data_IF_712069848759
#
_entry.id   IF_712069848759
#
_cell.length_a   1.000
_cell.length_b   1.000
_cell.length_c   1.000
_cell.angle_alpha   90.00
_cell.angle_beta   90.00
_cell.angle_gamma   90.00
#
_symmetry.space_group_name_H-M   'P 1'
#
loop_
_entity.id
_entity.type
_entity.pdbx_description
1 polymer ?
#
# COMPACT_ATOMS: atom_id res chain seq x y z
N UNK A 1 -52.18 53.38 -37.40
CA UNK A 1 -52.77 51.35 -36.97
C UNK A 1 -51.28 50.63 -37.31
N UNK A 2 -49.96 50.93 -37.91
CA UNK A 2 -49.00 50.74 -37.82
C UNK A 2 -47.94 50.60 -36.66
N UNK A 3 -48.05 50.83 -35.59
CA UNK A 3 -46.89 50.68 -34.66
C UNK A 3 -47.58 49.83 -33.82
N UNK A 4 -48.81 49.12 -33.78
CA UNK A 4 -49.10 48.11 -32.46
C UNK A 4 -48.46 46.80 -33.29
N UNK A 5 -48.41 46.53 -34.84
CA UNK A 5 -48.04 45.42 -35.17
C UNK A 5 -46.47 44.59 -34.69
N UNK A 6 -45.84 45.60 -34.67
CA UNK A 6 -44.04 45.84 -34.40
C UNK A 6 -43.90 45.17 -32.87
N UNK A 7 -44.77 45.56 -32.23
CA UNK A 7 -44.78 45.24 -30.72
C UNK A 7 -45.16 43.66 -30.59
N UNK A 8 -46.07 42.89 -31.15
CA UNK A 8 -46.13 41.78 -31.77
C UNK A 8 -45.21 40.67 -31.58
N UNK A 9 -44.65 41.09 -32.58
CA UNK A 9 -43.56 40.04 -33.34
C UNK A 9 -41.75 39.68 -32.05
N UNK A 10 -42.03 41.56 -31.40
CA UNK A 10 -40.86 41.20 -30.84
C UNK A 10 -40.68 40.86 -29.86
N UNK A 11 -41.82 40.95 -29.02
CA UNK A 11 -42.49 39.60 -28.06
C UNK A 11 -42.75 38.23 -28.22
N UNK A 12 -42.84 37.82 -29.46
CA UNK A 12 -42.89 36.21 -29.58
C UNK A 12 -41.64 35.95 -30.10
N UNK A 13 -40.82 36.74 -30.69
CA UNK A 13 -39.07 36.61 -31.33
C UNK A 13 -38.22 36.68 -29.60
N UNK A 14 -38.66 37.15 -28.59
CA UNK A 14 -38.07 37.00 -27.47
C UNK A 14 -38.67 35.55 -26.47
N UNK A 15 -39.54 35.41 -26.85
CA UNK A 15 -40.43 34.23 -26.30
C UNK A 15 -39.77 32.79 -27.05
N UNK A 16 -39.72 32.91 -28.27
CA UNK A 16 -38.90 32.04 -29.29
C UNK A 16 -37.28 31.54 -28.69
N UNK A 17 -36.43 32.72 -28.69
CA UNK A 17 -35.32 32.80 -28.22
C UNK A 17 -35.13 32.16 -26.81
N UNK A 18 -35.42 32.77 -25.55
CA UNK A 18 -35.45 32.34 -24.36
C UNK A 18 -36.18 30.75 -24.11
N UNK A 19 -37.23 30.22 -25.04
CA UNK A 19 -37.36 28.79 -25.08
C UNK A 19 -35.86 27.56 -25.42
N UNK A 20 -34.95 28.40 -27.14
CA UNK A 20 -34.55 27.87 -27.77
C UNK A 20 -32.99 27.84 -27.03
N UNK A 21 -32.59 29.13 -25.66
CA UNK A 21 -31.49 29.04 -24.31
C UNK A 21 -32.25 27.65 -23.70
N UNK A 22 -33.33 27.72 -22.73
CA UNK A 22 -33.36 26.74 -22.01
C UNK A 22 -33.55 25.41 -22.87
N UNK A 23 -33.25 24.66 -24.48
CA UNK A 23 -33.29 23.91 -24.46
C UNK A 23 -31.85 22.93 -25.19
N UNK A 24 -30.89 24.15 -24.80
CA UNK A 24 -29.53 24.12 -25.15
C UNK A 24 -28.75 23.52 -23.68
N UNK A 25 -29.32 22.91 -22.50
CA UNK A 25 -28.49 22.92 -21.22
C UNK A 25 -28.73 21.59 -20.55
N UNK A 26 -29.52 20.63 -21.81
CA UNK A 26 -29.47 18.83 -21.29
C UNK A 26 -27.92 18.73 -22.33
N UNK A 27 -27.05 18.57 -21.73
CA UNK A 27 -25.80 17.70 -21.40
C UNK A 27 -26.22 16.50 -21.17
N UNK A 28 -25.90 15.64 -22.94
CA UNK A 28 -26.42 14.14 -22.71
C UNK A 28 -25.37 13.72 -21.31
N UNK A 29 -26.05 13.14 -20.72
CA UNK A 29 -25.34 12.31 -19.22
C UNK A 29 -24.58 11.42 -20.42
N UNK A 30 -23.27 11.16 -20.33
CA UNK A 30 -22.88 10.74 -21.24
C UNK A 30 -23.29 9.74 -20.75
N UNK A 31 -23.87 8.42 -21.17
CA UNK A 31 -23.74 6.78 -21.13
C UNK A 31 -22.52 6.04 -20.69
N UNK A 32 -22.61 6.09 -19.39
CA UNK A 32 -21.32 5.37 -19.40
C UNK A 32 -21.12 4.08 -19.64
N UNK A 33 -20.36 3.65 -20.73
CA UNK A 33 -20.18 2.92 -21.65
C UNK A 33 -18.50 2.30 -21.01
N UNK A 34 -18.83 2.32 -19.60
CA UNK A 34 -17.71 2.03 -18.67
C UNK A 34 -18.12 0.59 -18.87
N UNK A 35 -17.31 -0.42 -19.35
CA UNK A 35 -17.61 -1.60 -19.44
C UNK A 35 -17.15 -2.54 -17.85
N UNK A 36 -16.95 -1.59 -17.07
CA UNK A 36 -16.59 -2.20 -15.26
C UNK A 36 -17.18 -0.78 -14.52
N UNK A 37 -18.36 -1.25 -14.45
CA UNK A 37 -18.63 -0.36 -13.79
C UNK A 37 -20.23 -0.73 -12.85
N UNK A 38 -21.15 -0.24 -12.57
CA UNK A 38 -22.62 -0.95 -11.71
C UNK A 38 -23.30 -2.02 -12.82
N UNK A 39 -22.82 -2.69 -13.81
CA UNK A 39 -23.36 -3.15 -14.39
C UNK A 39 -22.61 -4.66 -14.61
N UNK A 40 -21.01 -4.33 -13.73
CA UNK A 40 -20.66 -5.22 -14.01
C UNK A 40 -19.89 -5.94 -12.68
N UNK A 41 -19.78 -4.58 -11.79
CA UNK A 41 -19.47 -5.33 -10.59
C UNK A 41 -20.73 -5.33 -9.31
N UNK A 42 -20.75 -6.41 -8.45
CA UNK A 42 -22.10 -6.68 -7.38
C UNK A 42 -21.95 -5.64 -6.61
N UNK A 43 -23.50 -5.44 -6.21
CA UNK A 43 -23.77 -4.65 -5.14
C UNK A 43 -23.91 -5.15 -4.02
N UNK A 44 -23.61 -6.17 -3.47
CA UNK A 44 -23.44 -6.72 -2.33
C UNK A 44 -23.10 -6.04 -1.06
N UNK A 45 -24.34 -6.67 0.42
CA UNK A 45 -23.77 -6.06 1.07
C UNK A 45 -22.59 -6.38 1.83
N UNK A 46 -21.85 -5.95 2.25
CA UNK A 46 -20.09 -6.74 3.44
C UNK A 46 -20.84 -5.47 4.84
N UNK A 47 -19.64 -5.84 5.96
CA UNK A 47 -19.54 -5.47 7.07
C UNK A 47 -18.11 -5.33 6.99
N UNK A 48 -17.98 -3.62 7.19
CA UNK A 48 -16.98 -3.29 7.65
C UNK A 48 -16.06 -4.15 9.36
N UNK A 49 -14.93 -3.75 9.30
CA UNK A 49 -13.93 -4.12 10.72
C UNK A 49 -14.62 -3.34 12.29
N UNK A 50 -15.53 -2.17 11.59
CA UNK A 50 -15.86 -1.34 12.85
C UNK A 50 -17.79 -1.74 12.81
N UNK A 51 -18.34 -2.37 12.14
CA UNK A 51 -19.56 -3.58 12.31
C UNK A 51 -20.60 -2.57 11.34
N UNK A 52 -19.77 -1.71 10.58
CA UNK A 52 -20.92 -0.68 9.35
C UNK A 52 -21.61 -2.15 8.47
N UNK A 53 -22.71 -1.48 7.86
CA UNK A 53 -22.70 -2.15 6.11
C UNK A 53 -22.57 -1.37 4.94
N UNK A 54 -21.74 -1.88 4.04
CA UNK A 54 -21.49 -0.94 3.23
C UNK A 54 -21.67 -1.65 1.77
N UNK A 55 -22.29 -1.22 0.77
CA UNK A 55 -22.35 -2.22 -0.69
C UNK A 55 -21.35 -1.95 -1.59
N UNK A 56 -21.10 -3.06 -2.01
CA UNK A 56 -19.57 -3.36 -2.54
C UNK A 56 -19.80 -2.36 -3.69
N UNK A 57 -20.91 -2.04 -4.98
CA UNK A 57 -20.23 -0.96 -5.40
C UNK A 57 -20.33 0.16 -5.32
N UNK A 58 -21.69 0.60 -4.74
CA UNK A 58 -21.71 2.11 -4.17
C UNK A 58 -21.42 2.92 -3.74
N UNK A 59 -20.85 2.11 -2.36
CA UNK A 59 -19.90 2.92 -1.07
C UNK A 59 -18.64 2.40 -1.22
N UNK A 60 -18.25 1.34 -1.77
CA UNK A 60 -16.70 0.98 -1.61
C UNK A 60 -15.67 1.28 -2.82
N UNK A 61 -16.71 1.42 -4.56
CA UNK A 61 -15.90 1.06 -5.73
C UNK A 61 -16.04 2.80 -6.33
N UNK A 62 -17.38 3.00 -6.30
CA UNK A 62 -17.99 3.98 -7.35
C UNK A 62 -17.60 5.44 -7.05
N UNK A 63 -17.16 6.00 -7.91
CA UNK A 63 -16.07 6.92 -8.01
C UNK A 63 -14.83 7.28 -7.20
N UNK A 64 -14.18 6.29 -6.86
CA UNK A 64 -13.02 6.05 -6.25
C UNK A 64 -11.74 5.39 -7.02
N UNK A 65 -10.94 5.49 -6.25
CA UNK A 65 -9.48 5.30 -7.16
C UNK A 65 -9.32 4.19 -5.76
N UNK A 66 -9.41 2.66 -5.78
CA UNK A 66 -9.33 1.47 -4.98
C UNK A 66 -8.27 0.45 -5.15
N UNK A 67 -7.62 0.05 -3.91
CA UNK A 67 -6.94 -1.18 -3.73
C UNK A 67 -7.15 -2.05 -2.96
N UNK A 68 -7.59 -2.93 -3.52
CA UNK A 68 -8.52 -4.46 -3.06
C UNK A 68 -7.18 -5.18 -3.03
N UNK A 69 -7.20 -6.05 -2.19
CA UNK A 69 -6.56 -7.67 -2.03
C UNK A 69 -7.77 -8.23 -1.07
N UNK A 70 -7.57 -9.80 -1.10
CA UNK A 70 -8.08 -10.90 -0.30
C UNK A 70 -7.52 -11.34 0.62
N UNK A 71 -7.90 -11.61 1.78
CA UNK A 71 -6.90 -12.27 2.95
C UNK A 71 -8.01 -13.14 3.62
N UNK A 72 -7.53 -13.94 4.59
CA UNK A 72 -8.10 -14.39 5.70
C UNK A 72 -6.89 -13.86 7.09
N UNK A 73 -7.55 -14.30 8.31
CA UNK A 73 -6.39 -13.52 9.59
C UNK A 73 -5.29 -14.79 10.14
N UNK A 74 -5.54 -16.05 9.50
CA UNK A 74 -5.41 -17.04 9.91
C UNK A 74 -4.05 -17.71 9.36
N UNK A 75 -4.30 -16.70 8.19
CA UNK A 75 -3.06 -17.25 6.76
C UNK A 75 -1.50 -17.21 7.60
N UNK A 76 -1.08 -18.49 7.49
CA UNK A 76 0.73 -18.82 7.91
C UNK A 76 1.11 -18.47 6.48
N UNK A 77 0.77 -18.15 5.53
CA UNK A 77 1.72 -17.79 3.96
C UNK A 77 1.57 -16.50 3.54
N UNK A 78 1.38 -16.16 2.66
CA UNK A 78 1.30 -15.07 1.65
C UNK A 78 0.82 -13.50 2.31
N UNK A 79 -0.57 -13.90 3.29
CA UNK A 79 -1.58 -12.95 3.67
C UNK A 79 -0.57 -11.72 4.60
N UNK A 80 0.01 -12.11 5.43
CA UNK A 80 1.09 -11.37 5.94
C UNK A 80 2.31 -10.85 5.75
N UNK A 81 3.11 -10.75 5.13
CA UNK A 81 3.87 -10.37 4.05
C UNK A 81 3.07 -9.46 2.94
N UNK A 82 1.93 -9.69 2.30
CA UNK A 82 1.04 -8.51 1.87
C UNK A 82 0.56 -7.79 2.10
N UNK A 83 -0.02 -7.47 4.09
CA UNK A 83 -0.46 -6.70 4.37
C UNK A 83 0.37 -5.85 4.74
N UNK A 84 1.72 -6.34 5.71
CA UNK A 84 3.05 -5.59 5.47
C UNK A 84 3.35 -5.02 4.56
N UNK A 85 3.69 -5.16 3.11
CA UNK A 85 3.85 -4.72 2.23
C UNK A 85 2.95 -3.60 1.84
N UNK A 86 1.42 -3.70 1.77
CA UNK A 86 0.87 -3.07 1.13
C UNK A 86 0.51 -1.56 2.42
N UNK A 87 0.77 -2.11 3.85
CA UNK A 87 1.04 -0.88 4.68
C UNK A 87 2.41 0.05 4.56
N UNK A 88 3.59 -0.74 4.00
CA UNK A 88 4.83 0.25 3.62
C UNK A 88 4.17 1.28 2.16
N UNK A 89 3.11 0.62 1.57
CA UNK A 89 2.80 1.37 0.54
C UNK A 89 1.54 2.45 0.58
N UNK A 90 0.92 1.95 1.52
CA UNK A 90 0.25 3.10 2.46
C UNK A 90 0.65 4.23 2.75
N UNK A 91 1.79 3.99 4.02
CA UNK A 91 2.87 5.02 4.33
C UNK A 91 3.44 5.80 3.15
N UNK A 92 3.95 5.30 2.26
CA UNK A 92 4.35 6.40 1.10
C UNK A 92 3.48 7.29 0.40
N UNK A 93 1.79 6.67 0.17
CA UNK A 93 1.23 7.31 -0.18
C UNK A 93 0.23 8.75 0.70
N UNK A 94 0.69 8.52 1.83
CA UNK A 94 0.58 9.05 2.59
C UNK A 94 -1.00 9.77 3.10
N UNK A 95 -1.50 11.32 3.37
CA UNK A 95 -2.77 12.12 2.85
C UNK A 95 -3.62 11.33 2.28
N UNK A 96 -2.94 11.22 1.25
CA UNK A 96 -3.83 10.69 0.02
C UNK A 96 -4.89 9.36 0.09
N UNK A 97 -4.43 8.33 0.85
CA UNK A 97 -5.00 7.40 1.54
C UNK A 97 -6.51 7.82 2.42
N UNK A 98 -7.40 7.51 2.30
CA UNK A 98 -8.60 8.34 2.64
C UNK A 98 -9.67 9.31 1.80
N UNK A 99 -8.57 10.11 1.24
CA UNK A 99 -9.14 10.82 0.36
C UNK A 99 -9.26 11.09 -1.01
N UNK A 100 -8.53 10.43 -1.61
CA UNK A 100 -8.64 10.23 -3.63
C UNK A 100 -8.27 8.62 -4.02
N UNK A 101 -7.32 7.55 -2.79
CA UNK A 101 -7.36 6.46 -2.60
C UNK A 101 -7.73 5.72 -1.42
N UNK A 102 -8.37 4.74 -1.99
CA UNK A 102 -9.14 3.90 -0.63
C UNK A 102 -8.44 2.24 -0.84
N UNK A 103 -8.47 1.81 0.46
CA UNK A 103 -7.47 0.91 0.42
C UNK A 103 -8.91 -0.36 1.65
N UNK A 104 -8.92 -1.55 0.50
CA UNK A 104 -10.09 -2.64 0.93
C UNK A 104 -9.06 -3.87 1.14
N UNK A 105 -9.50 -4.69 2.08
CA UNK A 105 -9.06 -6.25 2.04
C UNK A 105 -10.27 -6.83 3.01
N UNK A 106 -10.44 -7.77 1.76
CA UNK A 106 -12.04 -8.34 1.66
C UNK A 106 -11.77 -10.28 2.31
N UNK A 107 -11.82 -10.26 3.51
CA UNK A 107 -11.45 -11.45 4.19
C UNK A 107 -12.43 -12.67 2.97
N UNK A 108 -11.78 -14.17 2.97
CA UNK A 108 -12.52 -15.15 2.41
C UNK A 108 -12.46 -16.45 3.45
N UNK A 109 -12.58 -15.83 4.61
CA UNK A 109 -12.98 -16.35 5.75
C UNK A 109 -13.64 -15.82 6.58
N UNK A 110 -15.01 -15.51 6.25
CA UNK A 110 -15.70 -15.40 6.83
C UNK A 110 -16.60 -15.90 8.15
N UNK A 111 -15.91 -16.87 8.45
CA UNK A 111 -16.67 -17.77 9.35
C UNK A 111 -15.74 -17.51 10.96
N UNK A 112 -14.52 -17.04 10.67
CA UNK A 112 -13.71 -16.52 11.72
C UNK A 112 -13.61 -14.95 11.52
N UNK A 113 -13.45 -14.80 10.62
CA UNK A 113 -13.10 -13.04 10.23
C UNK A 113 -14.02 -12.61 10.63
N UNK A 114 -15.00 -12.10 11.62
CA UNK A 114 -15.78 -11.32 12.34
C UNK A 114 -15.31 -9.65 12.40
N UNK A 115 -15.74 -9.18 12.26
CA UNK A 115 -15.36 -7.53 12.33
C UNK A 115 -14.33 -7.34 13.45
N UNK A 116 -14.77 -7.76 15.10
CA UNK A 116 -13.53 -7.73 15.63
C UNK A 116 -12.37 -8.04 15.50
N UNK A 117 -11.78 -9.36 14.77
CA UNK A 117 -11.20 -9.90 14.53
C UNK A 117 -10.09 -9.30 13.32
N UNK A 118 -10.98 -8.52 12.09
CA UNK A 118 -10.58 -8.12 11.30
C UNK A 118 -9.82 -6.76 12.54
N UNK A 119 -10.54 -6.51 12.75
CA UNK A 119 -10.00 -5.00 13.69
C UNK A 119 -8.99 -5.22 14.32
N UNK A 120 -8.66 -6.38 15.35
CA UNK A 120 -7.74 -6.59 15.45
C UNK A 120 -6.53 -7.09 14.51
N UNK A 121 -6.66 -7.57 13.19
CA UNK A 121 -5.65 -7.56 12.47
C UNK A 121 -4.76 -6.53 12.25
N UNK A 122 -5.63 -5.68 11.34
CA UNK A 122 -5.76 -4.41 11.23
C UNK A 122 -4.53 -3.44 12.08
N UNK A 123 -4.99 -3.79 13.76
CA UNK A 123 -4.35 -3.46 14.40
C UNK A 123 -2.54 -3.75 14.64
N UNK A 124 -2.35 -4.96 14.88
CA UNK A 124 -1.15 -5.49 14.66
C UNK A 124 0.01 -5.11 12.92
N UNK A 125 -1.08 -4.63 12.11
CA UNK A 125 0.12 -4.09 11.08
C UNK A 125 -0.05 -3.01 11.14
N UNK A 126 -0.20 -1.92 12.10
CA UNK A 126 -0.57 -0.70 12.04
C UNK A 126 -0.99 0.17 10.98
N UNK A 127 -2.55 -0.50 10.34
CA UNK A 127 -3.17 -0.10 9.37
C UNK A 127 -3.44 1.42 9.50
N UNK A 128 -3.31 2.18 8.61
CA UNK A 128 -3.95 4.14 9.07
C UNK A 128 -5.48 4.28 8.68
N UNK A 129 -5.63 5.36 8.93
CA UNK A 129 -7.27 5.34 8.21
C UNK A 129 -6.96 5.34 6.38
N UNK A 130 -8.02 5.18 6.14
CA UNK A 130 -8.66 5.20 4.78
C UNK A 130 -8.07 3.69 3.94
N UNK A 131 -7.74 2.48 5.18
CA UNK A 131 -8.14 0.87 4.92
C UNK A 131 -8.92 0.50 5.83
N UNK A 132 -10.02 -0.13 4.75
CA UNK A 132 -11.03 -0.93 5.59
C UNK A 132 -10.99 -2.70 5.08
N UNK A 133 -11.06 -3.18 6.26
CA UNK A 133 -11.33 -4.70 6.28
C UNK A 133 -13.16 -4.73 6.17
N UNK A 134 -13.12 -6.11 4.99
CA UNK A 134 -14.36 -6.43 4.80
C UNK A 134 -14.80 -7.67 4.99
N UNK A 135 -15.98 -8.16 5.57
CA UNK A 135 -16.43 -9.35 5.77
C UNK A 135 -18.06 -9.56 5.48
N UNK A 136 -18.34 -10.82 5.40
CA UNK A 136 -19.64 -10.58 4.67
C UNK A 136 -19.61 -12.27 4.58
N UNK A 137 -21.28 -12.42 3.75
CA UNK A 137 -22.14 -13.84 3.37
C UNK A 137 -20.41 -14.32 2.07
N UNK A 138 -20.19 -15.91 2.76
CA UNK A 138 -19.19 -16.49 1.53
C UNK A 138 -19.37 -16.41 0.55
N UNK A 139 -20.76 -16.61 0.38
CA UNK A 139 -21.10 -16.72 -1.55
C UNK A 139 -21.06 -15.23 -2.08
N UNK A 140 -21.40 -13.94 -1.55
CA UNK A 140 -21.18 -12.89 -1.92
C UNK A 140 -19.32 -12.22 -1.58
N UNK A 141 -18.99 -12.65 -1.44
CA UNK A 141 -17.43 -12.67 -1.33
C UNK A 141 -16.81 -13.59 -2.02
N UNK A 142 -17.33 -14.42 -2.42
CA UNK A 142 -16.95 -15.24 -3.93
C UNK A 142 -17.28 -14.74 -5.22
N UNK A 143 -17.96 -14.50 -5.06
CA UNK A 143 -18.96 -13.47 -6.24
C UNK A 143 -18.26 -12.03 -6.71
N UNK A 144 -17.89 -11.63 -5.66
CA UNK A 144 -16.40 -10.50 -5.60
C UNK A 144 -15.63 -10.61 -6.13
N UNK A 145 -14.79 -11.83 -5.57
CA UNK A 145 -13.62 -12.52 -5.51
C UNK A 145 -13.31 -12.90 -7.25
N UNK A 146 -14.33 -13.54 -7.82
CA UNK A 146 -14.56 -13.98 -9.54
C UNK A 146 -14.90 -12.70 -10.14
N UNK A 147 -15.25 -11.52 -10.13
CA UNK A 147 -15.83 -10.29 -11.05
C UNK A 147 -14.44 -9.89 -10.70
N UNK A 148 -13.39 -9.49 -9.91
CA UNK A 148 -12.20 -8.33 -9.24
C UNK A 148 -10.81 -9.72 -10.06
N UNK A 149 -11.34 -10.95 -10.53
CA UNK A 149 -10.40 -12.09 -11.46
C UNK A 149 -9.02 -12.14 -9.59
N UNK A 150 -9.73 -11.73 -8.68
CA UNK A 150 -8.89 -12.51 -7.71
C UNK A 150 -9.39 -13.77 -6.74
N UNK A 151 -10.17 -14.48 -7.48
CA UNK A 151 -10.51 -16.17 -6.95
C UNK A 151 -10.07 -16.93 -7.95
N UNK A 152 -9.62 -18.17 -7.68
CA UNK A 152 -9.40 -19.05 -8.66
C UNK A 152 -10.56 -20.13 -8.36
N UNK A 153 -10.79 -20.54 -9.55
CA UNK A 153 -12.10 -21.29 -9.32
C UNK A 153 -11.31 -23.19 -9.12
N UNK A 154 -10.26 -23.31 -9.68
CA UNK A 154 -9.31 -24.50 -9.86
C UNK A 154 -8.47 -24.57 -8.40
N UNK A 155 -9.10 -25.71 -7.31
CA UNK A 155 -8.09 -26.00 -6.44
C UNK A 155 -6.90 -26.13 -6.84
N UNK A 156 -5.65 -25.49 -6.30
CA UNK A 156 -4.33 -25.84 -6.71
C UNK A 156 -4.11 -26.28 -5.09
N UNK A 157 -3.52 -27.68 -5.20
CA UNK A 157 -3.25 -28.74 -4.31
C UNK A 157 -2.24 -27.42 -2.91
N UNK A 158 -1.62 -26.59 -3.34
CA UNK A 158 -0.54 -25.57 -2.86
C UNK A 158 -1.49 -24.48 -2.68
N UNK A 159 -2.43 -24.08 -3.06
CA UNK A 159 -3.19 -23.15 -2.57
C UNK A 159 -4.91 -24.00 -2.37
N UNK A 160 -4.90 -24.42 -1.75
CA UNK A 160 -6.46 -25.07 -1.10
C UNK A 160 -7.41 -23.71 -0.72
N UNK A 161 -7.26 -22.39 -0.31
CA UNK A 161 -8.23 -22.16 -0.67
C UNK A 161 -8.68 -20.91 -1.75
N UNK A 162 -7.85 -21.22 -2.84
CA UNK A 162 -8.79 -20.66 -3.87
C UNK A 162 -8.53 -19.06 -4.44
N UNK A 163 -7.49 -18.39 -3.83
CA UNK A 163 -7.57 -17.10 -3.96
C UNK A 163 -6.11 -16.81 -4.04
N UNK A 164 -6.00 -15.47 -5.17
CA UNK A 164 -4.82 -15.87 -5.66
C UNK A 164 -3.71 -14.69 -4.82
N UNK A 165 -2.65 -14.59 -4.69
CA UNK A 165 -2.17 -13.29 -3.76
C UNK A 165 -1.69 -12.31 -5.00
N UNK A 166 -2.44 -11.44 -5.22
CA UNK A 166 -2.89 -10.75 -5.74
C UNK A 166 -3.47 -9.40 -5.52
N UNK A 167 -2.75 -7.70 -5.54
CA UNK A 167 -3.88 -6.82 -5.65
C UNK A 167 -4.38 -6.37 -6.58
N UNK A 168 -5.73 -5.90 -6.73
CA UNK A 168 -6.79 -5.00 -7.79
C UNK A 168 -6.78 -3.45 -7.86
N UNK A 169 -6.04 -3.01 -8.49
CA UNK A 169 -5.98 -1.11 -8.73
C UNK A 169 -6.28 -0.90 -9.49
N UNK A 170 -7.28 -0.01 -9.02
CA UNK A 170 -8.61 0.56 -9.91
C UNK A 170 -8.85 1.87 -9.93
N UNK A 171 -9.36 2.54 -10.80
CA UNK A 171 -9.81 3.84 -11.08
C UNK A 171 -11.05 3.94 -11.21
N UNK A 172 -12.23 3.89 -10.70
CA UNK A 172 -13.80 3.24 -11.41
C UNK A 172 -13.86 4.22 -12.30
N UNK A 173 -13.87 5.97 -11.99
CA UNK A 173 -14.52 6.79 -12.99
C UNK A 173 -13.01 6.81 -14.14
N UNK A 174 -12.38 6.20 -14.02
CA UNK A 174 -11.58 5.90 -15.62
C UNK A 174 -11.93 4.71 -16.05
N UNK A 175 -12.35 3.64 -15.67
CA UNK A 175 -12.37 2.87 -15.90
C UNK A 175 -11.18 1.43 -16.28
N UNK A 176 -10.36 2.49 -15.76
CA UNK A 176 -9.17 1.89 -16.06
C UNK A 176 -8.83 0.65 -14.23
N UNK A 177 -8.55 -0.56 -14.50
CA UNK A 177 -8.00 -1.86 -13.88
C UNK A 177 -6.57 -2.37 -13.90
N UNK A 178 -6.25 -2.74 -12.85
CA UNK A 178 -4.79 -3.94 -13.03
C UNK A 178 -4.70 -4.47 -12.01
N UNK A 179 -4.36 -5.66 -11.90
CA UNK A 179 -3.68 -6.62 -11.01
C UNK A 179 -2.07 -6.39 -10.98
N UNK A 180 -1.48 -6.95 -9.89
CA UNK A 180 -0.48 -6.99 -9.69
C UNK A 180 -0.22 -7.95 -8.08
N UNK A 181 0.82 -8.09 -7.84
CA UNK A 181 1.42 -8.64 -6.91
C UNK A 181 1.77 -8.42 -5.79
N UNK A 182 0.75 -8.43 -4.61
CA UNK A 182 0.94 -7.82 -3.73
C UNK A 182 2.18 -7.19 -2.94
N UNK A 183 3.22 -8.32 -3.15
CA UNK A 183 4.49 -8.40 -2.71
C UNK A 183 5.42 -7.63 -3.60
N UNK A 184 4.85 -7.19 -4.65
CA UNK A 184 6.02 -6.20 -5.69
C UNK A 184 6.71 -5.00 -4.72
N UNK A 185 7.33 -4.54 -5.13
CA UNK A 185 8.41 -3.57 -4.73
C UNK A 185 7.30 -2.13 -4.11
N UNK A 186 7.21 -2.19 -3.25
CA UNK A 186 6.24 -0.56 -2.43
C UNK A 186 6.51 0.00 -2.66
N UNK A 187 7.39 0.85 -3.40
CA UNK A 187 7.86 2.31 -4.45
C UNK A 187 7.13 2.28 -5.69
N UNK A 188 7.31 1.25 -6.28
CA UNK A 188 6.99 0.54 -7.67
C UNK A 188 5.25 0.48 -7.61
N UNK A 189 4.62 0.06 -6.39
CA UNK A 189 3.40 -0.47 -6.02
C UNK A 189 2.85 1.17 -5.93
N UNK A 190 3.02 1.88 -5.12
CA UNK A 190 2.89 3.60 -4.58
C UNK A 190 3.13 4.55 -5.57
N UNK A 191 3.84 4.55 -6.57
CA UNK A 191 3.92 4.75 -7.99
C UNK A 191 2.88 4.96 -8.96
N UNK A 192 2.25 3.17 -8.92
CA UNK A 192 1.22 2.60 -10.07
C UNK A 192 -0.06 3.24 -9.08
N UNK A 193 -0.25 3.32 -8.06
CA UNK A 193 -1.52 3.23 -7.49
C UNK A 193 -1.36 4.63 -7.73
N UNK A 194 -0.79 5.63 -6.82
CA UNK A 194 -0.79 7.46 -6.81
C UNK A 194 -0.14 7.93 -8.23
N UNK A 195 0.41 7.35 -9.08
CA UNK A 195 0.68 8.31 -10.11
C UNK A 195 -0.20 7.91 -10.99
N UNK A 196 0.33 6.18 -11.67
CA UNK A 196 -0.56 6.10 -13.12
C UNK A 196 -1.99 5.76 -13.36
N UNK A 197 -2.25 5.65 -12.40
CA UNK A 197 -3.82 4.95 -12.11
C UNK A 197 -4.79 6.57 -12.06
N UNK A 198 -4.20 7.44 -11.88
CA UNK A 198 -4.78 8.66 -11.46
C UNK A 198 -4.25 9.61 -12.71
N UNK A 199 -3.73 9.23 -14.09
CA UNK A 199 -3.51 9.97 -15.20
C UNK A 199 -2.47 10.81 -15.07
N UNK A 200 -2.01 10.43 -14.27
CA UNK A 200 -0.56 11.97 -14.19
C UNK A 200 -0.79 13.06 -13.54
N UNK A 201 -2.13 13.44 -13.32
CA UNK A 201 -2.83 14.80 -13.45
C UNK A 201 -2.57 15.39 -12.44
N UNK A 202 -2.10 15.13 -11.44
CA UNK A 202 -1.68 15.31 -9.84
C UNK A 202 -0.31 14.90 -9.26
N UNK A 203 0.81 14.77 -10.62
CA UNK A 203 1.82 14.02 -9.83
C UNK A 203 3.00 15.48 -9.66
N UNK A 204 3.06 15.95 -8.07
CA UNK A 204 5.05 15.95 -7.70
C UNK A 204 5.49 15.12 -7.88
N UNK A 205 6.49 14.92 -9.43
CA UNK A 205 7.38 13.74 -9.36
C UNK A 205 7.63 13.28 -8.26
N UNK A 206 7.77 12.22 -8.05
CA UNK A 206 8.41 11.34 -6.63
C UNK A 206 10.25 12.00 -7.47
N UNK A 207 10.57 12.84 -6.09
CA UNK A 207 11.79 13.53 -6.75
C UNK A 207 12.47 13.28 -7.75
N UNK A 208 12.88 14.15 -9.15
CA UNK A 208 13.08 14.21 -10.48
C UNK A 208 14.44 13.89 -10.12
N UNK A 209 14.98 13.44 -9.12
CA UNK A 209 16.37 13.52 -8.63
C UNK A 209 17.30 12.08 -9.01
N UNK A 210 15.78 11.13 -9.15
CA UNK A 210 16.08 10.02 -9.94
C UNK A 210 15.81 9.56 -11.08
N UNK A 211 17.40 10.17 -11.53
CA UNK A 211 17.52 9.82 -12.91
C UNK A 211 17.96 8.11 -13.08
N UNK A 212 17.69 7.76 -13.82
CA UNK A 212 18.30 5.93 -14.23
C UNK A 212 19.74 6.41 -14.60
N UNK A 213 20.21 7.28 -14.69
CA UNK A 213 22.08 7.12 -15.02
C UNK A 213 22.96 7.31 -13.51
N UNK A 214 22.19 8.13 -12.54
CA UNK A 214 22.19 8.11 -11.34
C UNK A 214 22.01 7.07 -10.20
N UNK A 215 21.05 6.07 -10.78
CA UNK A 215 20.77 4.91 -10.17
C UNK A 215 21.92 4.08 -10.27
N UNK A 216 22.76 4.05 -8.54
CA UNK A 216 23.57 2.94 -8.89
C UNK A 216 23.47 1.61 -9.05
N UNK A 217 24.45 1.39 -9.79
CA UNK A 217 24.00 -0.24 -10.33
C UNK A 217 24.05 -1.21 -9.01
N UNK A 218 22.76 -1.59 -9.10
CA UNK A 218 22.27 -2.68 -8.21
C UNK A 218 23.37 -3.53 -8.24
N UNK A 219 24.17 -4.00 -7.10
CA UNK A 219 24.68 -4.70 -6.90
C UNK A 219 24.51 -6.45 -7.15
N UNK A 220 24.21 -6.91 -8.14
CA UNK A 220 23.36 -8.75 -7.94
C UNK A 220 24.25 -8.97 -7.52
N UNK A 221 25.30 -8.83 -6.88
CA UNK A 221 26.27 -9.93 -5.92
C UNK A 221 26.08 -10.31 -4.91
N UNK A 222 25.13 -9.55 -4.18
CA UNK A 222 24.66 -9.79 -2.65
C UNK A 222 23.03 -9.67 -2.85
N UNK A 223 23.09 -10.92 -3.20
CA UNK A 223 21.35 -11.71 -3.71
C UNK A 223 20.64 -11.76 -2.37
N UNK A 224 21.33 -11.96 -1.08
CA UNK A 224 21.26 -11.96 0.26
C UNK A 224 20.58 -10.65 0.75
N UNK A 225 21.15 -9.37 -0.02
CA UNK A 225 20.63 -8.31 0.65
C UNK A 225 19.19 -7.70 -0.30
N UNK A 226 19.73 -8.43 -1.75
CA UNK A 226 18.14 -8.41 -2.02
C UNK A 226 17.14 -9.34 -1.53
N UNK A 227 17.10 -10.64 -1.06
CA UNK A 227 16.28 -11.54 -0.42
C UNK A 227 15.36 -10.38 1.04
N UNK A 228 16.36 -10.20 1.52
CA UNK A 228 16.17 -9.49 3.01
C UNK A 228 15.25 -8.33 2.13
N UNK A 229 15.87 -7.35 1.30
CA UNK A 229 14.31 -6.41 0.99
C UNK A 229 13.54 -6.40 0.63
N UNK A 230 13.39 -7.94 -0.01
CA UNK A 230 12.19 -8.12 -0.66
C UNK A 230 11.11 -8.64 0.10
N UNK A 231 11.88 -9.93 0.76
CA UNK A 231 11.00 -10.68 1.66
C UNK A 231 10.84 -10.18 2.87
N UNK A 232 12.58 -9.90 3.91
CA UNK A 232 11.94 -9.71 4.87
C UNK A 232 11.88 -8.45 5.64
N UNK A 233 12.31 -6.95 4.67
CA UNK A 233 12.42 -5.61 5.10
C UNK A 233 10.81 -5.07 5.27
N UNK A 234 9.53 -5.73 4.79
CA UNK A 234 7.94 -5.69 5.33
C UNK A 234 8.29 -5.55 6.87
N UNK A 235 8.49 -6.87 7.44
CA UNK A 235 8.15 -7.11 8.99
C UNK A 235 9.48 -6.55 9.80
N UNK A 236 10.81 -6.66 9.71
CA UNK A 236 12.02 -6.70 10.33
C UNK A 236 13.01 -5.70 9.64
N UNK A 237 13.61 -5.33 10.63
CA UNK A 237 14.96 -4.53 10.39
C UNK A 237 16.30 -5.03 10.49
N UNK A 238 17.20 -3.95 10.11
CA UNK A 238 18.34 -4.21 10.92
C UNK A 238 19.35 -3.36 11.87
N UNK A 239 19.32 -3.21 12.85
CA UNK A 239 20.11 -2.08 13.60
C UNK A 239 18.60 -0.93 13.58
N UNK A 240 17.74 -0.93 13.39
CA UNK A 240 16.72 -0.19 13.90
C UNK A 240 15.58 -0.53 14.39
N UNK A 241 15.95 -1.25 15.36
CA UNK A 241 15.00 -1.79 16.38
C UNK A 241 13.72 -2.53 15.95
N UNK A 242 12.86 -2.67 16.61
CA UNK A 242 11.74 -3.82 16.22
C UNK A 242 10.60 -2.99 15.53
N UNK A 243 9.73 -3.94 14.37
CA UNK A 243 9.06 -3.54 13.68
C UNK A 243 7.42 -4.08 13.94
N UNK A 244 7.33 -4.78 12.81
CA UNK A 244 6.35 -5.79 12.75
C UNK A 244 6.68 -7.08 13.41
N UNK A 245 8.20 -7.32 12.88
CA UNK A 245 8.69 -8.84 13.80
C UNK A 245 10.43 -8.03 14.68
N UNK A 246 11.06 -8.36 14.98
CA UNK A 246 12.08 -8.35 15.59
C UNK A 246 13.03 -8.13 14.76
N UNK A 247 14.07 -6.89 15.56
CA UNK A 247 14.92 -6.48 14.70
C UNK A 247 16.28 -7.58 14.66
N UNK A 248 16.65 -8.04 13.28
CA UNK A 248 17.21 -8.91 12.98
C UNK A 248 18.89 -8.65 13.57
N UNK A 249 19.60 -7.30 13.90
CA UNK A 249 20.86 -6.89 13.97
C UNK A 249 21.78 -8.21 15.07
N UNK A 250 22.54 -9.10 14.86
CA UNK A 250 23.21 -9.97 15.40
C UNK A 250 22.30 -11.47 15.82
N UNK A 251 21.22 -11.58 14.96
CA UNK A 251 20.35 -12.98 15.03
C UNK A 251 21.67 -14.20 14.87
N UNK A 252 22.53 -14.17 14.11
CA UNK A 252 22.91 -15.34 14.09
C UNK A 252 24.01 -15.07 14.99
N UNK A 253 24.00 -14.49 15.94
CA UNK A 253 25.01 -14.65 17.32
C UNK A 253 24.39 -15.24 18.23
N UNK A 254 23.19 -14.75 18.24
CA UNK A 254 22.26 -14.97 19.34
C UNK A 254 21.19 -16.18 19.27
N UNK A 255 20.93 -16.79 18.22
CA UNK A 255 20.22 -17.93 17.93
C UNK A 255 21.13 -19.23 17.56
N UNK A 256 20.69 -20.03 17.94
CA UNK A 256 21.42 -21.61 16.62
C UNK A 256 21.55 -21.28 15.62
N UNK A 257 22.49 -22.00 14.65
CA UNK A 257 22.66 -21.76 13.24
C UNK A 257 21.12 -22.82 12.85
N UNK A 258 21.03 -23.99 13.14
CA UNK A 258 20.04 -24.97 12.45
C UNK A 258 18.74 -24.58 12.74
N UNK A 259 18.49 -23.86 14.12
CA UNK A 259 16.99 -23.65 14.41
C UNK A 259 17.07 -22.07 13.44
N UNK A 260 17.68 -21.28 13.43
CA UNK A 260 17.11 -20.41 12.74
C UNK A 260 16.99 -20.10 11.06
N UNK A 261 17.80 -21.55 10.23
CA UNK A 261 17.49 -21.42 9.23
C UNK A 261 16.39 -22.37 9.03
N UNK A 262 15.97 -23.65 9.98
CA UNK A 262 14.53 -24.07 10.02
C UNK A 262 13.75 -22.89 10.49
N UNK A 263 13.19 -22.33 11.34
CA UNK A 263 12.58 -21.35 11.60
C UNK A 263 12.62 -19.71 10.19
N UNK A 264 13.30 -19.71 9.89
CA UNK A 264 13.27 -19.37 8.26
C UNK A 264 12.54 -19.94 7.17
N UNK A 265 12.71 -21.27 6.80
CA UNK A 265 11.68 -22.26 5.83
C UNK A 265 10.70 -22.37 6.39
N UNK A 266 10.24 -23.04 7.14
CA UNK A 266 9.21 -23.57 8.02
C UNK A 266 8.76 -23.31 9.46
N UNK A 267 8.50 -22.04 9.52
CA UNK A 267 8.07 -21.06 10.26
C UNK A 267 6.38 -21.58 10.86
N UNK A 268 5.86 -21.98 10.54
CA UNK A 268 4.42 -22.80 10.78
C UNK A 268 4.83 -24.07 11.66
N UNK A 269 5.44 -24.76 10.54
CA UNK A 269 5.99 -25.96 11.53
C UNK A 269 6.53 -26.16 12.56
N UNK A 270 7.16 -25.30 13.11
CA UNK A 270 7.90 -24.78 14.29
C UNK A 270 7.07 -24.26 15.20
N UNK A 271 6.53 -23.58 14.84
CA UNK A 271 5.33 -23.32 15.72
C UNK A 271 4.14 -24.28 16.24
N UNK A 272 3.94 -24.89 15.07
CA UNK A 272 3.05 -25.95 15.38
C UNK A 272 3.80 -27.06 16.38
N UNK A 273 4.80 -27.24 16.27
CA UNK A 273 5.27 -28.17 17.01
C UNK A 273 5.94 -27.74 18.06
N UNK A 274 5.20 -26.29 18.72
CA UNK A 274 5.01 -25.73 20.15
C UNK A 274 6.70 -25.42 20.45
N UNK A 275 7.19 -25.05 19.59
CA UNK A 275 8.67 -24.44 20.50
C UNK A 275 8.79 -23.38 20.65
N UNK A 276 9.58 -23.51 22.10
CA UNK A 276 9.51 -22.48 22.97
C UNK A 276 9.86 -21.10 22.83
N UNK A 277 10.76 -21.24 21.60
CA UNK A 277 11.35 -19.59 21.25
C UNK A 277 10.47 -19.30 20.11
N UNK A 278 9.82 -20.47 19.05
CA UNK A 278 8.74 -19.60 18.26
C UNK A 278 7.59 -19.14 19.04
N UNK A 279 7.28 -20.13 19.76
CA UNK A 279 5.98 -19.42 20.83
C UNK A 279 6.19 -18.24 21.78
N UNK A 280 7.23 -17.62 22.14
CA UNK A 280 7.44 -17.07 22.80
C UNK A 280 8.10 -15.44 21.96
N UNK A 281 8.34 -15.66 20.65
CA UNK A 281 7.83 -14.92 19.78
C UNK A 281 6.66 -14.33 18.93
N UNK A 282 6.13 -15.16 18.93
CA UNK A 282 4.51 -15.07 18.45
C UNK A 282 4.13 -14.62 19.72
N UNK A 283 3.93 -14.84 20.85
CA UNK A 283 3.26 -14.00 21.36
C UNK A 283 3.57 -12.82 22.03
N UNK A 284 5.47 -12.45 21.58
CA UNK A 284 5.83 -10.83 21.88
C UNK A 284 5.25 -10.02 20.73
N UNK A 285 5.22 -10.68 19.86
CA UNK A 285 5.05 -10.04 18.28
C UNK A 285 3.77 -9.90 18.21
N UNK A 286 2.35 -10.11 19.06
CA UNK A 286 1.06 -9.82 19.15
C UNK A 286 0.75 -10.71 17.89
N UNK A 287 1.13 -11.87 18.30
CA UNK A 287 0.95 -13.00 17.20
C UNK A 287 0.44 -12.95 15.46
N UNK A 288 1.43 -12.25 15.52
CA UNK A 288 1.84 -11.95 13.99
C UNK A 288 2.39 -13.51 13.48
N UNK A 289 1.74 -14.72 12.37
CA UNK A 289 2.24 -15.11 12.01
C UNK A 289 4.07 -14.88 10.96
N UNK A 290 5.36 -15.47 11.67
CA UNK A 290 6.14 -15.37 10.54
C UNK A 290 5.98 -16.10 9.19
N UNK A 291 5.37 -15.60 7.69
CA UNK A 291 5.09 -16.18 6.60
C UNK A 291 5.91 -17.34 6.36
N UNK A 292 5.49 -18.74 5.78
CA UNK A 292 6.30 -19.27 5.15
C UNK A 292 6.42 -19.37 3.86
N UNK A 293 7.39 -18.55 3.56
CA UNK A 293 7.67 -18.12 1.55
C UNK A 293 8.32 -18.93 0.84
N UNK A 294 8.57 -20.55 1.27
CA UNK A 294 8.74 -21.50 0.12
C UNK A 294 9.85 -21.18 0.14
N UNK A 295 10.87 -20.42 1.18
CA UNK A 295 12.75 -20.52 0.42
C UNK A 295 13.28 -21.49 -0.06
N UNK A 296 14.06 -21.09 -1.24
CA UNK A 296 15.39 -22.53 -1.67
C UNK A 296 15.80 -22.29 -1.18
N UNK A 297 17.02 -23.65 -1.10
CA UNK A 297 17.90 -23.53 0.23
C UNK A 297 19.27 -22.83 -0.74
N UNK A 298 19.60 -22.13 -2.05
CA UNK A 298 20.26 -21.47 -2.31
C UNK A 298 20.21 -20.21 -2.09
N UNK A 299 18.81 -19.59 -1.67
CA UNK A 299 18.18 -18.03 -0.93
C UNK A 299 18.44 -18.21 0.17
N UNK A 300 18.05 -19.17 1.16
CA UNK A 300 18.64 -19.45 2.86
C UNK A 300 19.90 -19.27 2.62
N UNK A 301 21.13 -19.74 2.21
CA UNK A 301 21.97 -19.37 2.06
C UNK A 301 23.07 -18.18 1.76
N UNK A 302 22.17 -17.33 0.32
CA UNK A 302 22.30 -16.36 0.77
C UNK A 302 21.99 -14.95 1.22
N UNK A 303 20.84 -15.16 2.05
CA UNK A 303 20.49 -14.67 2.70
C UNK A 303 20.95 -15.18 4.54
N UNK A 304 21.69 -16.05 4.78
CA UNK A 304 21.90 -16.40 5.82
C UNK A 304 23.24 -15.56 6.16
N UNK A 305 24.36 -15.53 4.89
CA UNK A 305 25.39 -15.38 4.43
C UNK A 305 25.51 -13.31 4.78
N UNK A 306 24.04 -13.05 3.90
CA UNK A 306 24.07 -11.51 4.34
C UNK A 306 23.80 -11.22 6.13
N UNK A 307 22.75 -12.02 6.93
CA UNK A 307 22.64 -11.78 8.51
C UNK A 307 23.66 -11.74 9.08
N UNK A 308 25.10 -12.55 8.33
CA UNK A 308 26.22 -12.98 9.00
C UNK A 308 27.25 -11.64 9.00
N UNK A 309 26.93 -11.32 7.69
CA UNK A 309 27.76 -10.14 7.37
C UNK A 309 27.25 -8.99 8.01
N UNK A 310 25.78 -8.77 8.48
CA UNK A 310 25.56 -7.14 9.47
C UNK A 310 25.81 -7.39 10.74
N UNK A 311 25.78 -8.88 11.30
CA UNK A 311 26.09 -9.10 12.70
C UNK A 311 27.82 -8.49 13.11
N UNK A 312 28.49 -8.77 12.02
CA UNK A 312 29.92 -8.39 11.90
C UNK A 312 30.58 -6.98 11.91
N UNK A 313 29.37 -6.27 11.27
CA UNK A 313 29.56 -4.50 11.23
C UNK A 313 29.48 -4.10 12.61
N UNK A 314 30.50 -3.16 12.70
CA UNK A 314 30.80 -2.61 13.81
C UNK A 314 29.70 -1.64 14.20
N UNK A 315 28.56 -1.19 15.64
CA UNK A 315 27.71 -0.59 15.63
C UNK A 315 28.07 0.79 14.95
N UNK A 316 27.18 1.10 13.85
CA UNK A 316 27.15 2.62 14.14
C UNK A 316 26.90 2.96 14.72
N UNK A 317 27.90 4.56 14.98
CA UNK A 317 27.71 5.58 15.89
C UNK A 317 26.46 5.83 15.68
N UNK A 318 25.34 6.23 16.70
CA UNK A 318 24.32 6.98 16.96
C UNK A 318 24.52 8.71 16.90
N UNK A 319 23.70 9.41 16.01
CA UNK A 319 24.62 10.67 15.50
C UNK A 319 24.52 11.45 16.49
N UNK A 320 26.05 11.48 17.01
CA UNK A 320 26.14 12.44 17.80
C UNK A 320 25.46 13.95 18.30
N UNK A 321 25.02 13.61 19.98
CA UNK A 321 24.65 14.13 20.58
C UNK A 321 26.32 15.43 20.52
N UNK A 322 25.30 17.19 19.53
CA UNK A 322 26.30 18.21 19.56
C UNK A 322 27.17 18.62 20.61
N UNK A 323 28.28 18.23 21.21
CA UNK A 323 29.03 19.19 22.23
C UNK A 323 28.98 20.65 21.57
N UNK A 324 28.13 21.00 22.45
CA UNK A 324 28.41 22.23 23.20
C UNK A 324 29.75 22.54 23.17
N UNK A 325 30.27 23.10 22.39
CA UNK A 325 31.65 23.82 22.44
C UNK A 325 31.67 25.52 22.67
N UNK A 326 31.73 25.88 24.42
CA UNK A 326 32.13 26.94 23.87
C UNK A 326 33.61 27.26 23.78
N UNK A 327 33.89 28.53 23.03
CA UNK A 327 34.69 29.19 22.82
C UNK A 327 35.14 30.70 23.04
N UNK A 328 36.12 31.09 24.06
CA UNK A 328 35.87 32.07 24.65
C UNK A 328 36.53 33.39 23.28
N UNK A 329 36.14 33.96 23.63
CA UNK A 329 35.99 35.63 22.87
C UNK A 329 38.32 36.01 23.30
N UNK A 330 38.13 36.16 22.01
CA UNK A 330 39.28 37.45 21.51
C UNK A 330 39.15 38.14 20.78
N UNK A 331 38.87 39.26 21.50
CA UNK A 331 39.30 40.87 21.05
C UNK A 331 40.04 41.13 20.39
N UNK A 332 39.89 42.28 19.01
CA UNK A 332 40.39 42.96 18.45
C UNK A 332 40.24 43.98 17.19
N UNK A 333 39.73 44.92 17.35
CA UNK A 333 39.85 46.23 16.88
C UNK A 333 39.86 46.25 15.12
N UNK A 334 38.68 47.19 14.73
CA UNK A 334 38.70 47.72 13.24
C UNK A 334 39.76 48.62 12.56
N UNK A 335 40.13 49.48 12.35
CA UNK A 335 38.81 49.91 10.79
C UNK A 335 39.42 49.99 9.30
N UNK A 336 38.68 50.19 8.39
CA UNK A 336 38.74 51.12 7.58
C UNK A 336 37.95 50.82 6.09
N UNK A 337 37.33 51.58 5.86
CA UNK A 337 37.16 52.45 4.70
C UNK A 337 36.44 51.60 3.62
N UNK A 338 35.36 52.26 3.15
CA UNK A 338 34.17 53.07 2.06
C UNK A 338 34.47 52.51 0.87
N UNK A 339 33.90 52.12 0.14
CA UNK A 339 33.50 53.36 -1.27
C UNK A 339 32.29 52.75 -2.02
N UNK A 340 31.73 52.88 -2.67
CA UNK A 340 30.73 52.13 -3.76
C UNK A 340 30.21 52.18 -5.09
N UNK A 341 29.77 51.86 -6.09
CA UNK A 341 29.03 52.33 -7.29
C UNK A 341 29.63 50.92 -8.12
N UNK A 342 28.48 50.70 -8.94
CA UNK A 342 27.36 51.21 -9.51
C UNK A 342 26.76 50.35 -10.97
N UNK A 343 25.97 50.37 -11.47
CA UNK A 343 25.25 49.19 -12.12
C UNK A 343 25.43 49.65 -13.75
N UNK A 344 25.45 48.66 -14.99
CA UNK A 344 25.35 48.47 -16.25
C UNK A 344 25.51 47.30 -16.75
N UNK A 345 24.35 46.72 -17.12
CA UNK A 345 23.10 46.68 -18.14
C UNK A 345 22.57 45.21 -18.10
#
# INVERSE_FOLDING_TARGET
MRRKRWAGFAAIAAIILTAILLMTSATPAAADNSRWGANYFPNVVLTTQDGQKVHFYDDVLKGKSVVIDMIYTSCGYACPLETARLAQVQKMLGDRVGKDIFFYSITIDPAHDTPKVLKAYAEKYHIGPGWTFLTGKKSDIELIGRKLGLWNNDPDPNNPDGHTPSVLIGNEPGGQWMRNAATDNPRFLANMIGNWLNGWSKVKPLDASINYEKAGQIDLSDKGRYIFASQCAACHTIGHGDKIGPDLLGVTKVRDRVWLERFITTPDKVLKEKDPIAVALFKKYKEVNMPNLNMADIDLKNLMKFLESQSAAPEKEKPGAEKSGQSEMGDKAAPGKTEPAQPMR
#
